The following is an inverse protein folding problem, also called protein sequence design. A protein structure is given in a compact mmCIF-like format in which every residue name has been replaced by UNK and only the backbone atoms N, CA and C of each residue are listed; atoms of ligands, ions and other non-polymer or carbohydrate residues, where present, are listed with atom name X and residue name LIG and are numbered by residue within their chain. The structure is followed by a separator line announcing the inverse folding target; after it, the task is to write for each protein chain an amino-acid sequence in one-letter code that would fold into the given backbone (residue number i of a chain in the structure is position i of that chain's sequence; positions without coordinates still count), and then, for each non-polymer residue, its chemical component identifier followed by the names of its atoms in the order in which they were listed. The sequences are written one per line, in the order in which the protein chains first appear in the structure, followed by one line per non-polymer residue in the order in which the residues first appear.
data_IF_173530804741
#
_entry.id   IF_173530804741
#
_cell.length_a   1.000
_cell.length_b   1.000
_cell.length_c   1.000
_cell.angle_alpha   90.00
_cell.angle_beta   90.00
_cell.angle_gamma   90.00
#
_symmetry.space_group_name_H-M   'P 1'
#
loop_
_entity.id
_entity.type
_entity.pdbx_description
1 polymer ?
#
# COMPACT_ATOMS: atom_id res chain seq x y z
N UNK A 1 20.87 -40.81 -19.89
CA UNK A 1 19.22 -39.41 -19.80
C UNK A 1 19.60 -38.88 -18.96
N UNK A 2 19.35 -37.91 -19.34
CA UNK A 2 19.86 -36.60 -18.50
C UNK A 2 18.19 -35.48 -18.00
N UNK A 3 18.23 -36.04 -16.34
CA UNK A 3 17.14 -35.29 -16.24
C UNK A 3 17.30 -33.68 -16.58
N UNK A 4 16.07 -33.56 -16.81
CA UNK A 4 15.46 -31.97 -17.63
C UNK A 4 16.22 -30.94 -15.83
N UNK A 5 16.59 -29.71 -15.88
CA UNK A 5 16.92 -28.76 -14.74
C UNK A 5 15.56 -28.39 -14.29
N UNK A 6 15.23 -28.75 -12.62
CA UNK A 6 13.71 -28.37 -12.29
C UNK A 6 14.16 -27.23 -12.16
N UNK A 7 13.09 -25.99 -12.79
CA UNK A 7 12.84 -24.91 -12.65
C UNK A 7 12.04 -24.72 -11.25
N UNK A 8 13.68 -24.22 -10.59
CA UNK A 8 13.17 -23.88 -8.96
C UNK A 8 12.68 -22.64 -9.21
N UNK A 9 11.26 -22.84 -9.06
CA UNK A 9 9.98 -22.26 -8.88
C UNK A 9 10.32 -20.89 -7.45
N UNK A 10 10.49 -20.30 -7.79
CA UNK A 10 11.11 -19.14 -6.60
C UNK A 10 10.47 -18.35 -6.14
N UNK A 11 10.20 -18.90 -4.96
CA UNK A 11 8.48 -18.67 -3.92
C UNK A 11 9.13 -17.30 -4.10
N UNK A 12 7.28 -16.59 -4.14
CA UNK A 12 7.44 -15.34 -3.71
C UNK A 12 8.07 -14.19 -2.74
N UNK A 13 9.07 -13.63 -2.58
CA UNK A 13 9.85 -12.72 -1.35
C UNK A 13 8.66 -12.39 -0.85
N UNK A 14 8.40 -12.53 0.21
CA UNK A 14 7.21 -11.67 1.50
C UNK A 14 7.50 -10.58 1.45
N UNK A 15 6.47 -9.80 1.94
CA UNK A 15 6.35 -7.91 1.10
C UNK A 15 7.82 -7.29 1.93
N UNK A 16 7.57 -7.72 3.48
CA UNK A 16 8.23 -7.58 4.25
C UNK A 16 10.09 -7.72 4.45
N UNK A 17 9.97 -8.74 3.23
CA UNK A 17 11.56 -9.63 3.30
C UNK A 17 12.32 -8.75 1.76
N UNK A 18 11.40 -7.59 0.90
CA UNK A 18 11.57 -6.93 -0.39
C UNK A 18 12.56 -5.84 0.07
N UNK A 19 14.17 -5.85 -0.93
CA UNK A 19 14.64 -4.44 -0.43
C UNK A 19 13.68 -3.55 -0.40
N UNK A 20 13.94 -2.70 0.65
CA UNK A 20 13.58 -1.42 0.26
C UNK A 20 14.15 -0.44 -0.45
N UNK A 21 13.73 0.21 -1.17
CA UNK A 21 14.08 1.15 -2.63
C UNK A 21 13.79 2.85 -1.71
N UNK A 22 14.76 3.38 -1.13
CA UNK A 22 14.92 4.42 -0.89
C UNK A 22 14.79 5.66 -1.57
N UNK A 23 15.12 5.40 -3.31
CA UNK A 23 15.46 6.25 -4.79
C UNK A 23 14.14 7.08 -4.48
N UNK A 24 14.55 8.39 -4.52
CA UNK A 24 13.18 9.64 -4.43
C UNK A 24 12.37 9.12 -5.60
N UNK A 25 10.66 9.27 -6.04
CA UNK A 25 9.98 9.03 -6.59
C UNK A 25 8.91 10.24 -6.68
N UNK A 26 8.59 10.10 -7.58
CA UNK A 26 7.00 11.28 -7.87
C UNK A 26 5.84 10.49 -7.46
N UNK A 27 5.13 11.07 -7.71
CA UNK A 27 3.36 10.48 -7.73
C UNK A 27 3.09 10.27 -9.08
N UNK A 28 3.87 10.28 -10.14
CA UNK A 28 3.92 9.79 -11.58
C UNK A 28 4.00 8.60 -11.91
N UNK A 29 5.41 8.41 -11.25
CA UNK A 29 6.66 6.84 -11.46
C UNK A 29 5.88 6.33 -10.53
N UNK A 30 4.70 6.36 -9.92
CA UNK A 30 4.39 5.45 -8.35
C UNK A 30 3.62 4.28 -9.44
N UNK A 31 3.90 2.77 -9.38
CA UNK A 31 3.70 1.96 -10.59
C UNK A 31 2.23 1.16 -9.74
N UNK A 32 1.06 1.34 -10.91
CA UNK A 32 -0.56 0.83 -11.32
C UNK A 32 -0.44 -0.58 -10.24
N UNK A 33 0.35 -0.84 -10.13
CA UNK A 33 0.27 -2.61 -9.55
C UNK A 33 1.51 -2.99 -8.60
N UNK A 34 1.19 -3.97 -7.32
CA UNK A 34 2.03 -4.44 -6.30
C UNK A 34 3.52 -4.29 -6.97
N UNK A 35 4.47 -3.74 -6.21
CA UNK A 35 5.46 -4.13 -7.03
C UNK A 35 5.76 -5.39 -5.98
N UNK A 36 6.91 -6.29 -6.50
CA UNK A 36 7.30 -7.65 -6.05
C UNK A 36 8.47 -8.16 -5.63
N UNK A 37 9.02 -6.92 -6.17
CA UNK A 37 10.88 -7.09 -6.03
C UNK A 37 11.71 -6.23 -5.29
N UNK A 38 10.71 -5.00 -4.99
CA UNK A 38 11.03 -3.66 -3.90
C UNK A 38 9.59 -3.73 -3.37
N UNK A 39 10.34 -2.56 -2.03
CA UNK A 39 9.41 -1.95 -1.35
C UNK A 39 9.56 -0.33 -1.09
N UNK A 40 8.83 0.60 -2.14
CA UNK A 40 9.23 1.94 -1.51
C UNK A 40 8.40 2.50 -0.49
N UNK A 41 9.46 2.83 0.95
CA UNK A 41 9.10 3.23 1.56
C UNK A 41 8.21 4.94 1.41
N UNK A 42 7.21 5.28 2.25
CA UNK A 42 6.30 6.84 2.54
C UNK A 42 7.60 8.04 2.09
N UNK A 43 8.98 7.73 2.85
CA UNK A 43 10.25 9.37 2.70
C UNK A 43 10.60 8.85 1.28
N UNK A 44 10.81 8.33 0.64
CA UNK A 44 11.03 8.09 -0.75
C UNK A 44 9.95 8.86 -1.87
N UNK A 45 9.13 9.16 -1.43
CA UNK A 45 7.79 9.58 -2.42
C UNK A 45 8.46 11.20 -2.21
N UNK A 46 8.62 11.97 -3.04
CA UNK A 46 8.65 13.43 -3.14
C UNK A 46 7.61 14.26 -2.60
N UNK A 47 6.85 13.66 -2.91
CA UNK A 47 5.00 14.60 -2.90
C UNK A 47 4.06 14.06 -1.53
N UNK A 48 4.83 13.18 -0.74
CA UNK A 48 4.17 12.60 0.34
C UNK A 48 3.86 13.35 1.59
N UNK A 49 2.43 13.75 1.85
CA UNK A 49 2.23 14.11 3.13
C UNK A 49 2.63 13.91 4.55
N UNK A 50 2.97 15.22 5.36
CA UNK A 50 3.36 15.05 6.47
C UNK A 50 2.29 13.75 7.36
N UNK A 51 1.64 14.07 6.89
CA UNK A 51 0.36 12.65 7.78
C UNK A 51 0.87 11.32 7.62
N UNK A 52 0.99 11.04 6.19
CA UNK A 52 2.00 10.30 6.11
C UNK A 52 3.16 9.82 6.41
N UNK A 53 3.78 11.02 6.78
CA UNK A 53 5.52 10.37 6.88
C UNK A 53 5.33 10.45 8.41
N UNK A 54 4.21 10.68 9.42
CA UNK A 54 3.99 10.69 10.40
C UNK A 54 4.07 9.31 10.59
N UNK A 55 3.27 8.48 9.77
CA UNK A 55 3.14 6.92 9.94
C UNK A 55 4.67 6.33 10.07
N UNK A 56 5.01 5.26 11.28
CA UNK A 56 5.99 4.69 11.01
C UNK A 56 6.03 3.65 10.12
N UNK A 57 6.78 3.24 9.37
CA UNK A 57 7.47 2.18 8.21
C UNK A 57 6.35 1.95 7.28
N UNK A 58 5.43 3.21 6.84
CA UNK A 58 4.67 3.04 5.84
C UNK A 58 5.82 2.71 4.49
N UNK A 59 4.46 1.76 3.87
CA UNK A 59 4.93 1.32 2.74
C UNK A 59 4.52 1.20 1.60
N UNK A 60 4.61 1.80 -0.08
CA UNK A 60 3.46 1.61 -0.99
C UNK A 60 2.89 0.26 -1.64
N UNK A 61 1.77 -0.20 -1.44
CA UNK A 61 1.17 -0.99 -1.62
C UNK A 61 0.87 -1.04 -3.55
N UNK A 62 0.31 -0.31 -3.91
CA UNK A 62 -0.11 0.20 -5.39
C UNK A 62 -1.48 1.20 -5.34
N UNK A 63 -2.05 1.38 -6.83
CA UNK A 63 -2.94 2.25 -7.04
C UNK A 63 -3.90 1.41 -6.85
N UNK A 64 -5.08 2.26 -6.94
CA UNK A 64 -6.49 1.85 -6.87
C UNK A 64 -7.47 3.10 -7.82
N UNK A 65 -7.31 2.70 -8.44
CA UNK A 65 -8.10 4.01 -9.59
C UNK A 65 -7.08 5.12 -9.47
N UNK A 66 -7.68 6.30 -9.13
CA UNK A 66 -6.53 7.30 -9.02
C UNK A 66 -6.09 7.18 -7.40
N UNK A 67 -6.45 6.41 -6.52
CA UNK A 67 -5.71 6.36 -5.26
C UNK A 67 -4.50 5.40 -4.98
N UNK A 68 -4.06 6.38 -4.03
CA UNK A 68 -2.33 5.89 -4.03
C UNK A 68 -2.62 4.95 -2.51
N UNK A 69 -2.78 3.77 -2.31
CA UNK A 69 -2.54 3.51 -1.66
C UNK A 69 -1.32 2.67 -0.59
N UNK A 70 -1.30 3.31 0.51
CA UNK A 70 0.05 2.90 1.48
C UNK A 70 -0.51 2.00 2.90
N UNK A 71 0.47 1.85 3.62
CA UNK A 71 0.41 0.53 4.59
C UNK A 71 1.54 0.73 5.84
N UNK A 72 1.39 1.57 6.74
CA UNK A 72 2.15 1.25 8.06
C UNK A 72 1.96 -0.06 9.13
N UNK A 73 2.77 -0.91 9.68
CA UNK A 73 2.36 -1.83 10.50
C UNK A 73 3.19 -3.23 9.69
N UNK A 74 3.20 -4.41 10.76
CA UNK A 74 3.40 -5.50 10.43
C UNK A 74 2.76 -5.86 9.33
N UNK A 75 3.10 -7.50 8.80
CA UNK A 75 2.08 -7.96 7.51
C UNK A 75 1.25 -8.40 8.07
N UNK A 76 1.25 -9.37 9.28
CA UNK A 76 0.20 -9.30 10.04
C UNK A 76 -0.04 -8.75 11.52
N UNK A 77 -1.21 -8.61 11.76
CA UNK A 77 -1.64 -7.63 13.12
C UNK A 77 -2.39 -6.44 12.76
N UNK A 78 -1.94 -5.31 13.81
CA UNK A 78 -2.15 -4.28 13.59
C UNK A 78 -1.83 -3.51 12.65
N UNK A 79 -2.60 -2.77 11.81
CA UNK A 79 -1.65 -1.86 10.77
C UNK A 79 -2.67 -0.84 10.28
N UNK A 80 -2.18 0.52 9.83
CA UNK A 80 -2.66 1.69 9.04
C UNK A 80 -2.48 1.74 8.08
N UNK A 81 -3.64 1.85 7.12
CA UNK A 81 -3.68 1.62 5.76
C UNK A 81 -4.15 2.91 5.12
N UNK A 82 -3.26 3.69 4.88
CA UNK A 82 -3.38 5.23 3.97
C UNK A 82 -3.34 5.67 2.57
N UNK A 83 -4.23 6.37 2.34
CA UNK A 83 -4.52 7.02 0.86
C UNK A 83 -4.80 8.15 0.58
N UNK A 84 -4.37 8.24 -0.92
CA UNK A 84 -4.51 9.82 -0.95
C UNK A 84 -5.10 9.97 -2.65
N UNK A 85 -5.75 10.29 -3.08
CA UNK A 85 -5.75 10.71 -4.73
C UNK A 85 -4.64 11.20 -5.52
N UNK A 86 -4.11 10.69 -6.88
CA UNK A 86 -2.75 11.18 -7.44
C UNK A 86 -2.90 12.36 -7.93
N UNK A 87 -3.97 13.10 -8.19
CA UNK A 87 -4.25 14.45 -8.58
C UNK A 87 -4.83 15.45 -7.26
N UNK A 88 -4.59 15.10 -6.40
CA UNK A 88 -5.63 15.72 -5.37
C UNK A 88 -4.73 15.47 -3.61
N UNK A 89 -3.51 15.85 -3.16
CA UNK A 89 -3.38 14.73 -2.18
C UNK A 89 -4.04 15.53 -0.74
N UNK A 90 -5.00 16.12 -1.24
CA UNK A 90 -5.90 16.74 0.29
C UNK A 90 -6.86 15.78 0.40
N UNK A 91 -7.79 15.08 -0.66
CA UNK A 91 -8.43 14.20 -0.95
C UNK A 91 -7.87 12.59 -0.55
N UNK A 92 -7.53 13.03 0.68
CA UNK A 92 -6.99 11.75 1.77
C UNK A 92 -8.10 10.78 3.07
N UNK A 93 -7.58 9.71 3.33
CA UNK A 93 -8.81 8.99 4.11
C UNK A 93 -7.31 8.09 4.86
N UNK A 94 -7.99 7.46 5.87
CA UNK A 94 -6.96 6.13 6.33
C UNK A 94 -8.36 5.07 7.02
N UNK A 95 -7.60 3.91 7.06
CA UNK A 95 -8.13 2.79 7.92
C UNK A 95 -7.70 2.25 8.96
N UNK A 96 -7.97 2.12 10.01
CA UNK A 96 -7.43 1.29 11.13
C UNK A 96 -7.38 -0.46 10.93
N UNK A 97 -6.70 -1.19 10.88
CA UNK A 97 -6.61 -2.66 11.46
C UNK A 97 -6.60 -2.85 12.51
N UNK A 98 -6.83 -3.48 13.31
CA UNK A 98 -6.22 -4.21 14.91
C UNK A 98 -6.04 -5.37 14.49
N UNK A 99 -5.66 -5.82 16.03
CA UNK A 99 -5.00 -7.51 16.45
C UNK A 99 -5.89 -8.55 15.78
N UNK A 100 -7.26 -8.00 15.82
CA UNK A 100 -8.27 -9.98 15.36
C UNK A 100 -8.69 -9.03 14.49
N UNK A 101 -8.01 -8.42 13.51
CA UNK A 101 -8.51 -7.88 11.52
C UNK A 101 -10.16 -7.09 11.59
N UNK A 102 -10.38 -6.92 12.34
CA UNK A 102 -11.36 -5.43 12.40
C UNK A 102 -11.20 -4.38 11.95
N UNK A 103 -11.63 -3.65 10.67
CA UNK A 103 -11.40 -2.47 9.83
C UNK A 103 -11.68 -1.06 10.48
N UNK A 104 -11.80 0.01 10.45
CA UNK A 104 -12.62 1.48 10.94
C UNK A 104 -11.66 2.17 9.72
N UNK A 105 -11.99 2.61 9.60
CA UNK A 105 -11.62 3.78 8.72
C UNK A 105 -12.82 4.84 8.02
N UNK A 106 -12.47 6.04 7.47
CA UNK A 106 -13.80 6.92 6.71
C UNK A 106 -13.00 6.45 4.91
N UNK A 107 -13.63 6.18 3.96
CA UNK A 107 -13.71 6.21 2.76
C UNK A 107 -14.26 7.52 1.63
N UNK A 108 -14.16 7.32 0.79
CA UNK A 108 -14.81 8.50 -0.08
C UNK A 108 -16.21 9.04 0.38
N UNK A 109 -17.21 8.07 0.44
CA UNK A 109 -18.33 8.30 1.00
C UNK A 109 -19.14 7.94 2.18
N UNK A 110 -18.49 6.87 2.98
CA UNK A 110 -19.35 6.31 4.33
C UNK A 110 -17.87 6.15 5.46
N UNK A 111 -18.13 5.78 6.50
CA UNK A 111 -17.48 5.23 7.46
C UNK A 111 -17.48 4.02 7.15
N UNK A 112 -16.20 3.40 7.27
CA UNK A 112 -16.06 1.31 6.80
C UNK A 112 -16.11 0.81 8.17
N UNK A 113 -16.35 -0.57 8.32
CA UNK A 113 -15.58 -1.39 9.28
C UNK A 113 -15.22 -3.00 9.15
N UNK A 114 -15.34 -2.42 7.37
CA UNK A 114 -14.42 -3.85 6.77
C UNK A 114 -13.49 -3.25 5.44
N UNK A 115 -12.09 -4.09 5.39
CA UNK A 115 -11.20 -3.19 4.62
C UNK A 115 -11.85 -3.45 3.44
N UNK A 116 -12.56 -4.60 2.74
CA UNK A 116 -13.01 -4.82 1.66
C UNK A 116 -14.05 -3.82 0.86
N UNK A 117 -14.80 -3.07 1.82
CA UNK A 117 -15.77 -2.58 1.06
C UNK A 117 -15.56 -1.04 1.00
N UNK A 118 -14.00 -0.76 2.06
CA UNK A 118 -13.32 0.49 1.93
C UNK A 118 -12.72 0.46 0.43
N UNK A 119 -12.13 -0.58 0.22
CA UNK A 119 -11.21 -0.66 -0.92
C UNK A 119 -12.19 -0.26 -2.14
N UNK A 120 -13.49 -1.17 -2.14
CA UNK A 120 -14.69 -0.61 -3.22
C UNK A 120 -15.01 0.13 -3.43
N UNK A 121 -15.16 1.23 -1.96
CA UNK A 121 -15.67 2.77 -2.30
C UNK A 121 -14.36 3.46 -2.62
N UNK A 122 -13.23 3.22 -2.76
CA UNK A 122 -12.05 4.32 -3.80
C UNK A 122 -12.25 3.54 -4.32
N UNK A 123 -12.30 2.08 -5.49
CA UNK A 123 -12.45 1.78 -6.85
C UNK A 123 -13.60 2.60 -7.51
N UNK A 124 -14.68 2.87 -6.71
CA UNK A 124 -16.21 3.31 -7.22
C UNK A 124 -16.50 4.85 -7.30
N UNK A 125 -15.33 4.95 -6.72
CA UNK A 125 -15.33 7.23 -6.00
C UNK A 125 -13.84 7.45 -6.22
N UNK A 126 -13.32 7.07 -7.22
CA UNK A 126 -12.26 7.97 -7.46
C UNK A 126 -12.33 8.44 -8.59
#
# INVERSE_FOLDING_TARGET
MSEPPERREVAPTPAEQRPVDDRPVRTEDLPDTPTRDRSIPARAWTEAPDDLLALDDARYLRRIGPWLLWRAGPARGPATYWTCRADDLDARYTLDLDGDGQASGRGPTAHHTRFRTWKEDLRDHG
#
